data_IF_718963426563
#
_entry.id   IF_718963426563
#
_cell.length_a   1.000
_cell.length_b   1.000
_cell.length_c   1.000
_cell.angle_alpha   90.00
_cell.angle_beta   90.00
_cell.angle_gamma   90.00
#
_symmetry.space_group_name_H-M   'P 1'
#
loop_
_entity.id
_entity.type
_entity.pdbx_description
1 polymer ?
#
# COMPACT_ATOMS: atom_id res chain seq x y z
N UNK A 1 -12.64 18.77 -7.89
CA UNK A 1 -11.40 18.14 -7.61
C UNK A 1 -11.29 16.81 -7.84
N UNK A 2 -10.54 16.58 -9.07
CA UNK A 2 -10.55 14.86 -9.70
C UNK A 2 -9.13 14.64 -8.61
N UNK A 3 -9.16 13.26 -8.04
CA UNK A 3 -8.08 12.34 -7.44
C UNK A 3 -8.34 11.11 -8.34
N UNK A 4 -6.98 10.78 -8.54
CA UNK A 4 -6.39 9.53 -9.31
C UNK A 4 -6.22 8.54 -8.28
N UNK A 5 -6.86 7.25 -7.93
CA UNK A 5 -6.06 6.04 -6.91
C UNK A 5 -4.73 5.55 -7.53
N UNK A 6 -4.17 6.01 -6.87
CA UNK A 6 -2.45 5.01 -7.27
C UNK A 6 -2.53 3.97 -5.87
N UNK A 7 -1.74 2.81 -6.75
CA UNK A 7 -1.57 1.68 -5.94
C UNK A 7 0.47 2.01 -5.47
N UNK A 8 0.03 2.06 -3.90
CA UNK A 8 1.55 2.09 -3.06
C UNK A 8 2.04 0.91 -2.86
N UNK A 9 2.99 0.89 -2.52
CA UNK A 9 3.64 -0.59 -1.89
C UNK A 9 4.75 0.00 -0.49
N UNK A 10 4.18 -0.27 0.71
CA UNK A 10 4.64 -0.08 1.81
C UNK A 10 5.47 -0.69 2.93
N UNK A 11 6.29 -0.32 3.25
CA UNK A 11 6.65 -1.31 4.83
C UNK A 11 6.21 -0.29 5.75
N UNK A 12 6.00 -0.81 6.78
CA UNK A 12 4.71 -0.61 7.66
C UNK A 12 5.08 -1.46 9.04
N UNK A 13 5.36 -1.29 10.37
CA UNK A 13 5.72 -2.14 11.38
C UNK A 13 3.99 -1.41 12.23
N UNK A 14 3.29 -2.11 13.10
CA UNK A 14 2.92 -1.71 14.08
C UNK A 14 3.57 -1.07 15.52
N UNK A 15 3.21 -0.32 16.32
CA UNK A 15 2.99 -0.31 17.13
C UNK A 15 1.94 -0.05 18.76
N UNK A 16 2.58 -0.19 19.56
CA UNK A 16 1.68 -0.57 20.62
C UNK A 16 1.16 -1.63 20.47
N UNK A 17 -0.34 -2.18 21.16
CA UNK A 17 -1.13 -2.90 21.12
C UNK A 17 -1.56 -3.53 19.59
N UNK A 18 -1.21 -3.66 18.58
CA UNK A 18 -0.95 -3.23 17.09
C UNK A 18 -2.02 -2.42 16.89
N UNK A 19 -2.59 -1.62 17.29
CA UNK A 19 -3.85 -0.73 17.13
C UNK A 19 -2.92 0.58 16.24
N UNK A 20 -1.62 1.05 16.28
CA UNK A 20 -1.25 1.88 15.41
C UNK A 20 -0.08 1.47 14.51
N UNK A 21 -0.31 1.71 13.03
CA UNK A 21 0.71 1.44 12.23
C UNK A 21 1.05 2.68 11.61
N UNK A 22 2.88 2.54 11.60
CA UNK A 22 3.55 3.48 11.23
C UNK A 22 4.12 2.94 9.75
N UNK A 23 3.98 3.92 9.16
CA UNK A 23 4.63 3.50 7.89
C UNK A 23 5.81 4.06 7.69
N UNK A 24 6.61 3.20 6.61
CA UNK A 24 8.14 4.01 7.55
C UNK A 24 8.85 4.34 5.81
N UNK A 25 8.20 2.74 5.19
CA UNK A 25 8.56 3.74 3.85
C UNK A 25 7.56 3.68 2.55
N UNK A 26 7.11 4.17 1.26
CA UNK A 26 6.69 4.37 0.73
C UNK A 26 6.81 4.42 -0.70
N UNK A 27 6.95 3.28 -1.76
CA UNK A 27 6.76 3.74 -3.23
C UNK A 27 6.00 3.84 -4.65
N UNK A 28 5.43 4.12 -5.71
CA UNK A 28 5.04 3.22 -6.88
C UNK A 28 5.25 2.57 -6.92
N UNK A 29 3.87 1.85 -6.55
CA UNK A 29 4.37 0.16 -7.39
C UNK A 29 4.37 0.37 -8.78
N UNK A 30 5.21 -0.98 -9.04
CA UNK A 30 5.06 -1.18 -10.61
C UNK A 30 4.09 -2.03 -11.06
N UNK A 31 4.16 -2.05 -12.55
CA UNK A 31 3.26 -2.65 -13.56
C UNK A 31 2.90 -3.94 -12.92
N UNK A 32 3.70 -5.12 -12.12
CA UNK A 32 3.28 -6.48 -12.16
C UNK A 32 2.68 -6.68 -10.82
N UNK A 33 3.00 -5.36 -9.86
CA UNK A 33 2.48 -5.47 -7.77
C UNK A 33 1.53 -4.98 -8.08
N UNK A 34 1.06 -4.06 -9.27
CA UNK A 34 -0.42 -3.38 -9.55
C UNK A 34 -1.14 -4.38 -10.38
N UNK A 35 -1.06 -5.00 -11.23
CA UNK A 35 -1.62 -6.50 -11.54
C UNK A 35 -1.93 -7.64 -10.64
N UNK A 36 -0.84 -7.99 -9.38
CA UNK A 36 -1.26 -9.15 -8.26
C UNK A 36 -2.00 -8.56 -7.55
N UNK A 37 -1.92 -7.14 -6.98
CA UNK A 37 -2.84 -6.54 -6.27
C UNK A 37 -4.15 -6.43 -6.55
N UNK A 38 -4.35 -6.08 -7.88
CA UNK A 38 -5.86 -6.24 -8.65
C UNK A 38 -6.34 -8.36 -9.05
N UNK A 39 -5.29 -8.74 -9.04
CA UNK A 39 -5.98 -10.05 -9.12
C UNK A 39 -6.15 -10.95 -7.47
N UNK A 40 -5.27 -10.49 -6.86
CA UNK A 40 -5.75 -11.05 -4.86
C UNK A 40 -7.29 -10.21 -5.09
N UNK A 41 -7.41 -8.90 -5.27
CA UNK A 41 -8.93 -8.10 -5.07
C UNK A 41 -9.71 -8.41 -5.67
N UNK A 42 -9.77 -9.52 -6.66
CA UNK A 42 -10.98 -10.31 -6.95
C UNK A 42 -11.53 -11.40 -6.59
#
# INVERSE_FOLDING_TARGET
>A
MSFKLRILIVCHCFRDSEEVVRLISARKAIKTEQKEYRRRRK
#
